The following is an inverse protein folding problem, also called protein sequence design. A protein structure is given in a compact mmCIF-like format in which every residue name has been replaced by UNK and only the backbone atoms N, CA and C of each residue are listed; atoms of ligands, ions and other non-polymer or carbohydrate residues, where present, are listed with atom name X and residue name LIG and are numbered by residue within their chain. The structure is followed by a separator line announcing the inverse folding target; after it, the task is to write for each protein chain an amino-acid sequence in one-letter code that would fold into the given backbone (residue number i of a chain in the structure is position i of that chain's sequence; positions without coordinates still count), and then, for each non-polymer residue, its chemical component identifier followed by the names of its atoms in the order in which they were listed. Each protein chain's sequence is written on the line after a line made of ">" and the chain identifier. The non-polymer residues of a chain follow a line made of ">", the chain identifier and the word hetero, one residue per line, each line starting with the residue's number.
data_IF_196572847460
#
_entry.id   IF_196572847460
#
_cell.length_a   1.000
_cell.length_b   1.000
_cell.length_c   1.000
_cell.angle_alpha   90.00
_cell.angle_beta   90.00
_cell.angle_gamma   90.00
#
_symmetry.space_group_name_H-M   'P 1'
#
loop_
_entity.id
_entity.type
_entity.pdbx_description
1 polymer ?
#
# COMPACT_ATOMS: atom_id res chain seq x y z
N UNK A 1 -26.58 23.08 38.21
CA UNK A 1 -27.65 23.90 36.76
C UNK A 1 -26.19 24.02 36.52
N UNK A 2 -26.29 23.62 35.15
CA UNK A 2 -25.17 23.20 33.68
C UNK A 2 -24.21 24.38 33.55
N UNK A 3 -22.60 23.76 33.39
CA UNK A 3 -21.97 24.73 32.93
C UNK A 3 -21.92 24.90 31.17
N UNK A 4 -22.18 25.66 31.05
CA UNK A 4 -21.95 26.19 29.71
C UNK A 4 -20.29 26.12 29.20
N UNK A 5 -20.04 25.04 28.60
CA UNK A 5 -18.83 24.95 28.19
C UNK A 5 -19.32 25.21 26.17
N UNK A 6 -18.79 26.10 26.58
CA UNK A 6 -18.95 27.18 24.77
C UNK A 6 -18.38 25.48 23.63
N UNK A 7 -19.50 26.24 22.78
CA UNK A 7 -19.20 25.72 21.30
C UNK A 7 -18.03 27.03 20.71
N UNK A 8 -16.81 26.25 21.38
CA UNK A 8 -15.38 26.72 20.35
C UNK A 8 -15.10 25.51 19.95
N UNK A 9 -15.02 24.88 19.37
CA UNK A 9 -14.41 23.76 18.52
C UNK A 9 -13.12 25.01 17.34
N UNK A 10 -12.21 25.36 17.67
CA UNK A 10 -11.10 26.05 17.65
C UNK A 10 -11.64 26.09 15.79
N UNK A 11 -12.02 27.00 15.03
CA UNK A 11 -11.93 27.46 13.55
C UNK A 11 -9.95 27.37 14.04
N UNK A 12 -8.97 26.61 14.03
CA UNK A 12 -8.11 26.69 13.45
C UNK A 12 -8.18 27.23 11.87
N UNK A 13 -8.30 28.48 11.40
CA UNK A 13 -8.49 28.68 10.30
C UNK A 13 -7.38 28.78 9.82
N UNK A 14 -6.36 27.53 9.51
CA UNK A 14 -4.84 27.51 8.69
C UNK A 14 -4.86 28.44 7.60
N UNK A 15 -3.76 28.87 7.91
CA UNK A 15 -3.56 30.17 6.13
C UNK A 15 -3.48 29.30 5.02
N UNK A 16 -2.93 27.97 5.04
CA UNK A 16 -2.87 26.93 3.65
C UNK A 16 -4.20 26.05 3.77
N UNK A 17 -5.23 26.43 4.34
CA UNK A 17 -7.00 25.85 4.23
C UNK A 17 -6.87 26.80 3.36
N UNK A 18 -6.47 28.34 2.89
CA UNK A 18 -7.17 29.42 2.04
C UNK A 18 -6.65 29.26 0.56
N UNK A 19 -5.16 28.37 0.74
CA UNK A 19 -4.64 27.72 -0.34
C UNK A 19 -5.62 26.75 -0.76
N UNK A 20 -6.23 25.80 -0.33
CA UNK A 20 -6.95 24.65 -0.78
C UNK A 20 -8.52 24.94 -0.84
N UNK A 21 -8.93 26.74 -0.54
CA UNK A 21 -9.83 26.53 -1.25
C UNK A 21 -9.69 27.52 -2.42
N UNK A 22 -8.85 27.33 -3.46
CA UNK A 22 -8.74 27.64 -4.63
C UNK A 22 -9.45 26.72 -5.78
N UNK A 23 -9.80 26.89 -6.17
CA UNK A 23 -10.79 26.31 -7.38
C UNK A 23 -9.79 25.13 -8.19
N UNK A 24 -9.11 24.00 -7.90
CA UNK A 24 -8.75 23.08 -8.39
C UNK A 24 -9.58 22.66 -9.56
N UNK A 25 -9.07 22.54 -11.26
CA UNK A 25 -9.67 22.29 -12.21
C UNK A 25 -9.54 20.70 -12.07
N UNK A 26 -11.27 20.31 -12.80
CA UNK A 26 -11.15 18.60 -12.29
C UNK A 26 -12.50 18.48 -12.04
N UNK A 27 -13.64 17.88 -12.28
CA UNK A 27 -14.73 17.73 -11.85
C UNK A 27 -14.55 16.54 -10.74
N UNK A 28 -14.63 16.99 -9.43
CA UNK A 28 -14.15 15.47 -8.38
C UNK A 28 -12.79 15.44 -7.90
N UNK A 29 -12.32 16.29 -8.69
CA UNK A 29 -10.41 15.87 -8.31
C UNK A 29 -10.42 16.31 -6.61
N UNK A 30 -10.57 17.74 -6.45
CA UNK A 30 -10.92 17.93 -5.15
C UNK A 30 -11.24 16.92 -4.12
N UNK A 31 -12.34 16.00 -4.29
CA UNK A 31 -13.20 15.25 -3.43
C UNK A 31 -12.17 14.16 -3.41
N UNK A 32 -11.67 14.05 -4.57
CA UNK A 32 -10.76 12.24 -4.20
C UNK A 32 -9.56 13.02 -3.05
N UNK A 33 -8.62 14.17 -3.47
CA UNK A 33 -7.69 14.54 -2.36
C UNK A 33 -7.80 14.79 -1.07
N UNK A 34 -9.59 14.94 -0.62
CA UNK A 34 -9.78 15.33 0.60
C UNK A 34 -10.11 13.93 0.92
N UNK A 35 -10.39 12.42 0.39
CA UNK A 35 -10.78 11.36 0.89
C UNK A 35 -9.07 11.16 1.17
N UNK A 36 -7.95 10.76 0.28
CA UNK A 36 -6.53 10.89 0.43
C UNK A 36 -6.24 11.37 1.59
N UNK A 37 -6.35 12.57 1.98
CA UNK A 37 -6.30 13.53 3.48
C UNK A 37 -6.51 12.95 4.36
N UNK A 38 -8.07 12.94 4.53
CA UNK A 38 -8.58 12.04 5.28
C UNK A 38 -7.96 10.56 5.71
N UNK A 39 -7.81 9.50 4.98
CA UNK A 39 -7.19 8.62 4.93
C UNK A 39 -5.88 8.04 5.34
N UNK A 40 -5.06 9.45 5.13
CA UNK A 40 -3.26 9.93 5.38
C UNK A 40 -3.70 10.21 7.13
N UNK A 41 -4.22 11.22 7.53
CA UNK A 41 -4.33 11.87 9.00
C UNK A 41 -5.11 10.73 9.57
N UNK A 42 -6.25 9.75 9.53
CA UNK A 42 -6.62 8.99 10.41
C UNK A 42 -5.58 7.63 10.42
N UNK A 43 -5.29 6.96 9.34
CA UNK A 43 -4.14 6.41 9.31
C UNK A 43 -3.01 6.79 9.75
N UNK A 44 -2.50 7.95 10.36
CA UNK A 44 -1.36 7.98 11.34
C UNK A 44 -2.44 8.04 12.88
N UNK A 45 -3.03 8.69 13.17
CA UNK A 45 -3.38 8.48 14.23
C UNK A 45 -3.97 7.21 14.95
N UNK A 46 -4.73 6.07 13.85
CA UNK A 46 -4.69 4.99 14.22
C UNK A 46 -3.35 3.86 14.50
N UNK A 47 -2.41 4.36 13.64
CA UNK A 47 -0.96 3.97 13.96
C UNK A 47 -0.23 4.17 15.42
N UNK A 48 -0.07 5.47 15.73
CA UNK A 48 0.12 5.71 16.93
C UNK A 48 -1.12 6.10 18.44
N UNK A 49 -2.28 5.44 18.15
CA UNK A 49 -3.18 5.24 18.95
C UNK A 49 -2.89 5.40 20.32
N UNK A 50 -1.92 5.07 21.04
CA UNK A 50 -1.30 4.80 22.31
C UNK A 50 -0.46 6.12 22.45
N UNK A 51 -0.15 6.87 21.99
CA UNK A 51 0.30 7.98 22.31
C UNK A 51 -0.75 8.92 22.60
N UNK A 52 -2.09 9.01 21.39
CA UNK A 52 -3.31 9.77 22.16
C UNK A 52 -4.11 9.66 22.99
N UNK A 53 -3.87 7.70 23.16
CA UNK A 53 -4.62 7.57 24.40
C UNK A 53 -4.04 7.79 26.26
N UNK A 54 -2.49 7.67 25.65
CA UNK A 54 -1.92 7.98 27.00
C UNK A 54 -1.66 9.67 27.25
N UNK A 55 -1.77 10.58 26.49
CA UNK A 55 -2.30 12.06 26.75
C UNK A 55 -4.15 12.56 26.86
N UNK A 56 -4.29 11.05 27.42
CA UNK A 56 -6.31 11.30 27.45
C UNK A 56 -7.14 11.94 26.08
N UNK A 57 -6.08 12.55 25.40
CA UNK A 57 -6.79 13.59 24.12
C UNK A 57 -8.07 12.76 23.68
N UNK A 58 -8.01 11.80 23.09
CA UNK A 58 -8.78 11.08 22.31
C UNK A 58 -9.20 9.45 23.38
N UNK A 59 -10.70 9.20 23.62
CA UNK A 59 -11.38 7.82 24.04
C UNK A 59 -10.85 6.74 23.64
N UNK A 60 -11.14 5.86 24.43
CA UNK A 60 -10.96 4.47 23.45
C UNK A 60 -12.48 4.37 22.05
N UNK A 61 -13.37 4.52 22.67
CA UNK A 61 -14.66 4.75 22.17
C UNK A 61 -14.30 5.65 20.82
N UNK A 62 -13.84 6.95 20.61
CA UNK A 62 -13.44 7.87 19.84
C UNK A 62 -12.37 7.03 19.02
N UNK A 63 -11.51 6.25 19.44
CA UNK A 63 -10.48 5.11 18.50
C UNK A 63 -11.07 4.53 17.99
N UNK A 64 -12.35 3.81 18.38
CA UNK A 64 -13.01 3.09 17.72
C UNK A 64 -13.91 2.94 16.38
N UNK A 65 -14.37 4.74 16.67
CA UNK A 65 -15.09 5.24 15.89
C UNK A 65 -13.95 6.01 14.62
N UNK A 66 -12.88 6.06 14.56
CA UNK A 66 -11.79 6.49 13.86
C UNK A 66 -11.45 4.89 12.63
N UNK A 67 -11.23 4.05 13.27
CA UNK A 67 -11.36 2.31 12.83
C UNK A 67 -12.86 2.84 11.51
N UNK A 68 -13.47 2.63 12.25
CA UNK A 68 -14.95 2.74 11.60
C UNK A 68 -15.28 4.09 10.59
N UNK A 69 -14.68 4.35 10.54
CA UNK A 69 -14.14 5.90 9.55
C UNK A 69 -12.97 5.77 8.29
N UNK A 70 -12.24 5.02 9.20
CA UNK A 70 -11.25 4.89 7.90
C UNK A 70 -11.48 3.68 7.34
N UNK A 71 -12.39 2.40 7.71
CA UNK A 71 -13.03 1.93 6.99
C UNK A 71 -13.82 2.34 5.64
N UNK A 72 -14.95 3.52 5.88
CA UNK A 72 -15.75 3.92 5.38
C UNK A 72 -14.67 4.50 3.93
N UNK A 73 -14.02 5.31 4.30
CA UNK A 73 -13.12 6.31 3.47
C UNK A 73 -12.29 5.21 2.88
N UNK A 74 -11.83 4.02 3.13
CA UNK A 74 -11.11 3.21 1.94
C UNK A 74 -12.45 2.49 1.19
N UNK A 75 -13.46 2.24 1.57
CA UNK A 75 -14.55 1.59 0.51
C UNK A 75 -15.04 2.57 -0.12
N UNK A 76 -14.74 3.71 -0.15
CA UNK A 76 -14.87 5.20 -1.06
C UNK A 76 -13.69 5.24 -2.00
N UNK A 77 -12.32 5.44 -1.81
CA UNK A 77 -11.45 5.64 -2.34
C UNK A 77 -11.16 4.47 -3.30
N UNK A 78 -11.18 3.04 -2.78
CA UNK A 78 -11.28 2.08 -4.32
C UNK A 78 -11.75 1.61 -5.60
N UNK A 79 -12.83 2.12 -5.95
CA UNK A 79 -13.29 2.66 -7.38
C UNK A 79 -12.37 3.49 -8.37
N UNK A 80 -11.97 4.62 -6.96
CA UNK A 80 -10.85 5.41 -8.13
C UNK A 80 -9.46 5.55 -7.62
N UNK A 81 -9.26 3.66 -7.52
CA UNK A 81 -7.52 3.70 -6.61
C UNK A 81 -6.77 3.38 -8.38
N UNK A 82 -6.92 2.55 -9.11
CA UNK A 82 -6.84 2.68 -10.37
C UNK A 82 -6.51 3.84 -10.78
N UNK A 83 -7.48 4.58 -10.82
CA UNK A 83 -7.54 6.22 -11.75
C UNK A 83 -5.93 6.84 -11.25
N UNK A 84 -6.29 7.23 -9.66
CA UNK A 84 -5.28 7.44 -8.63
C UNK A 84 -3.89 7.27 -8.76
N UNK A 85 -3.49 5.90 -9.01
CA UNK A 85 -2.27 5.65 -9.03
C UNK A 85 -1.66 5.84 -10.95
N UNK A 86 -2.99 6.26 -11.74
CA UNK A 86 -2.37 5.88 -13.76
C UNK A 86 -2.56 7.51 -13.59
N UNK A 87 -3.15 8.21 -12.75
CA UNK A 87 -2.57 10.17 -12.83
C UNK A 87 -1.18 10.17 -12.93
N UNK A 88 -0.06 9.29 -11.86
CA UNK A 88 1.71 9.43 -12.15
C UNK A 88 1.78 9.16 -13.29
N UNK A 89 1.02 8.50 -14.33
CA UNK A 89 1.48 8.57 -15.50
C UNK A 89 2.45 7.70 -16.03
N UNK A 90 3.32 6.99 -15.26
CA UNK A 90 4.53 6.03 -14.82
C UNK A 90 4.39 4.89 -16.63
N UNK A 91 5.23 5.19 -17.63
CA UNK A 91 5.54 3.89 -18.53
C UNK A 91 5.85 2.68 -17.73
N UNK A 92 5.16 1.67 -18.47
CA UNK A 92 5.76 -0.09 -18.18
C UNK A 92 7.55 0.15 -18.72
N UNK A 93 7.89 0.91 -19.08
CA UNK A 93 9.37 0.77 -19.33
C UNK A 93 10.29 1.63 -17.92
N UNK A 94 9.43 2.58 -17.75
CA UNK A 94 9.68 3.39 -16.39
C UNK A 94 9.61 2.52 -15.06
N UNK A 95 8.77 1.80 -14.73
CA UNK A 95 8.11 1.35 -13.62
C UNK A 95 8.73 -0.15 -14.00
N UNK A 96 9.21 -1.08 -14.74
CA UNK A 96 10.09 -2.30 -14.40
C UNK A 96 8.94 -3.19 -14.01
N UNK A 97 8.16 -3.58 -13.98
CA UNK A 97 7.38 -4.19 -13.01
C UNK A 97 6.06 -4.79 -13.99
N UNK A 98 6.09 -6.19 -14.16
CA UNK A 98 5.53 -7.34 -14.67
C UNK A 98 3.92 -6.87 -13.98
N UNK A 99 4.47 -7.03 -12.82
CA UNK A 99 2.76 -7.19 -12.03
C UNK A 99 2.08 -5.68 -11.83
N UNK A 100 2.78 -4.92 -12.22
CA UNK A 100 2.11 -3.34 -12.68
C UNK A 100 1.84 -3.04 -14.04
N UNK A 101 2.22 -3.79 -14.84
CA UNK A 101 1.83 -3.35 -16.07
C UNK A 101 0.59 -2.76 -16.89
N UNK A 102 1.03 -1.73 -17.22
CA UNK A 102 -0.76 -0.52 -17.59
C UNK A 102 -1.55 -1.63 -18.22
N UNK A 103 -1.72 -2.86 -19.25
CA UNK A 103 -2.59 -4.04 -19.87
C UNK A 103 -3.63 -4.36 -18.83
N UNK A 104 -2.97 -4.49 -17.46
CA UNK A 104 -3.41 -5.80 -17.21
C UNK A 104 -3.24 -7.06 -17.13
N UNK A 105 -1.91 -7.45 -18.72
CA UNK A 105 -1.49 -8.82 -18.83
C UNK A 105 -0.73 -9.70 -17.77
N UNK A 106 -0.98 -9.38 -16.73
CA UNK A 106 0.14 -9.96 -15.80
C UNK A 106 0.81 -11.75 -16.12
N UNK A 107 -0.06 -12.42 -16.17
CA UNK A 107 -0.10 -13.63 -16.09
C UNK A 107 0.81 -14.56 -17.38
N UNK A 108 0.86 -14.00 -18.31
CA UNK A 108 1.41 -14.28 -19.27
C UNK A 108 2.72 -13.77 -19.71
N UNK A 109 2.95 -12.74 -19.12
CA UNK A 109 4.22 -11.92 -19.09
C UNK A 109 5.05 -12.48 -18.18
N UNK A 110 4.43 -12.68 -16.81
CA UNK A 110 5.28 -13.55 -15.93
C UNK A 110 5.65 -14.66 -16.21
N UNK A 111 5.13 -15.57 -16.81
CA UNK A 111 5.68 -16.56 -17.76
C UNK A 111 6.56 -16.69 -18.16
N UNK A 112 6.38 -15.74 -19.31
CA UNK A 112 7.53 -15.26 -20.54
C UNK A 112 8.62 -15.35 -19.56
N UNK A 113 8.95 -14.01 -18.51
CA UNK A 113 9.55 -13.80 -18.24
C UNK A 113 10.60 -14.76 -17.17
N UNK A 114 9.84 -15.74 -16.63
CA UNK A 114 10.09 -17.17 -15.93
C UNK A 114 11.12 -17.65 -17.11
N UNK A 115 10.90 -18.08 -17.77
CA UNK A 115 11.19 -18.64 -19.19
C UNK A 115 12.56 -18.58 -19.47
N UNK A 116 12.29 -16.79 -19.95
CA UNK A 116 14.00 -15.92 -20.02
C UNK A 116 15.32 -16.09 -18.66
N UNK A 117 14.36 -16.76 -17.67
CA UNK A 117 15.93 -16.65 -16.91
C UNK A 117 16.91 -17.58 -16.97
N UNK A 118 18.07 -17.00 -17.02
CA UNK A 118 19.21 -18.16 -17.09
C UNK A 118 18.86 -19.67 -16.56
N UNK A 119 19.06 -19.77 -15.53
CA UNK A 119 18.48 -20.89 -14.74
C UNK A 119 17.78 -21.51 -15.16
N UNK A 120 16.73 -21.24 -16.36
CA UNK A 120 16.07 -22.09 -17.12
C UNK A 120 16.51 -22.32 -18.82
N UNK A 121 17.63 -22.13 -18.78
CA UNK A 121 18.44 -22.39 -20.05
C UNK A 121 18.71 -24.17 -20.37
N UNK A 122 18.87 -25.08 -19.42
CA UNK A 122 19.19 -26.10 -19.15
C UNK A 122 17.90 -26.80 -18.34
N UNK A 123 17.47 -28.39 -18.68
CA UNK A 123 16.57 -28.96 -18.38
C UNK A 123 17.11 -30.01 -16.63
N UNK A 124 18.64 -29.64 -17.12
CA UNK A 124 18.76 -30.56 -15.79
C UNK A 124 20.05 -29.17 -15.27
N UNK A 125 19.66 -29.13 -14.14
CA UNK A 125 20.83 -27.21 -13.81
C UNK A 125 22.17 -28.01 -13.41
N UNK A 126 22.84 -26.86 -13.35
CA UNK A 126 24.57 -27.23 -13.54
C UNK A 126 25.06 -27.50 -11.65
N UNK A 127 25.45 -29.09 -11.61
CA UNK A 127 26.14 -29.09 -10.27
C UNK A 127 24.78 -30.66 -9.93
N UNK A 128 24.02 -30.25 -10.48
CA UNK A 128 22.92 -31.55 -10.63
C UNK A 128 24.16 -32.62 -10.59
N UNK A 129 24.45 -33.19 -11.36
CA UNK A 129 25.88 -34.40 -11.77
C UNK A 129 26.37 -34.87 -10.51
N UNK A 130 27.18 -33.35 -9.99
CA UNK A 130 28.35 -33.52 -9.47
C UNK A 130 27.63 -33.84 -8.14
N UNK A 131 26.99 -33.06 -7.87
CA UNK A 131 26.40 -32.70 -6.28
C UNK A 131 25.14 -33.66 -6.22
N UNK A 132 24.48 -33.51 -6.43
CA UNK A 132 22.65 -33.94 -6.54
C UNK A 132 22.55 -35.30 -7.08
N UNK A 133 22.97 -35.83 -8.26
CA UNK A 133 22.69 -37.52 -8.77
C UNK A 133 23.65 -38.35 -7.80
N UNK A 134 24.98 -38.03 -7.11
CA UNK A 134 25.44 -39.46 -6.59
C UNK A 134 24.68 -39.12 -4.91
N UNK A 135 24.02 -38.45 -4.31
CA UNK A 135 23.20 -37.74 -3.09
C UNK A 135 22.17 -38.93 -3.03
N UNK A 136 21.27 -38.59 -4.36
CA UNK A 136 20.35 -39.77 -4.38
C UNK A 136 20.42 -40.98 -4.55
N UNK A 137 21.82 -41.33 -5.37
CA UNK A 137 21.99 -42.69 -5.53
C UNK A 137 22.84 -43.11 -4.51
N UNK A 138 23.19 -42.65 -3.43
CA UNK A 138 23.42 -43.36 -2.23
C UNK A 138 24.97 -43.75 -2.50
N UNK A 139 25.90 -42.94 -3.47
CA UNK A 139 27.06 -43.19 -4.25
C UNK A 139 28.02 -42.64 -3.21
N UNK A 140 27.92 -41.46 -2.39
CA UNK A 140 29.02 -41.19 -1.51
C UNK A 140 29.24 -42.36 -0.58
N UNK A 141 30.64 -43.15 -0.82
CA UNK A 141 30.89 -43.84 -0.14
C UNK A 141 30.95 -43.09 1.86
N UNK A 142 30.50 -43.42 2.24
CA UNK A 142 30.57 -43.42 3.81
C UNK A 142 31.77 -43.84 4.01
N UNK A 143 32.39 -42.26 4.54
CA UNK A 143 33.99 -42.12 5.06
C UNK A 143 33.70 -43.04 6.59
N UNK A 144 33.85 -44.66 6.25
CA UNK A 144 34.26 -45.17 8.07
C UNK A 144 35.12 -44.13 8.76
N UNK A 145 34.39 -43.82 9.29
CA UNK A 145 34.98 -43.15 10.73
C UNK A 145 34.96 -44.46 11.65
#
# INVERSE_FOLDING_TARGET
>A
MSVACSQNLCKFQNPEEEKLQQNIPGKGVKRQLEILCNIYALSLLHNHQGDFLSTSTITSEQGSLVNDQLRSLYSQARPNAVGLVDAFNYTDHFLGSILGCYDGNVYPRLYEAAWKDPLNESVVPDGYHEYIRPLLKQQFHNARL
#
